data_IF_774894683145
#
_entry.id   IF_774894683145
#
_cell.length_a   1.000
_cell.length_b   1.000
_cell.length_c   1.000
_cell.angle_alpha   90.00
_cell.angle_beta   90.00
_cell.angle_gamma   90.00
#
_symmetry.space_group_name_H-M   'P 1'
#
loop_
_entity.id
_entity.type
_entity.pdbx_description
1 polymer ?
#
# COMPACT_ATOMS: atom_id res chain seq x y z
N UNK A 1 -41.86 0.22 -43.16
CA UNK A 1 -41.45 -1.27 -43.02
C UNK A 1 -39.86 -1.28 -43.40
N UNK A 2 -38.86 -0.37 -42.48
CA UNK A 2 -37.20 -0.31 -42.35
C UNK A 2 -37.31 -1.69 -42.23
N UNK A 3 -35.98 -2.29 -43.46
CA UNK A 3 -35.51 -3.50 -42.88
C UNK A 3 -34.36 -3.04 -43.28
N UNK A 4 -33.05 -3.12 -42.08
CA UNK A 4 -31.87 -2.62 -42.22
C UNK A 4 -30.89 -3.09 -41.42
N UNK A 5 -31.25 -4.85 -40.77
CA UNK A 5 -30.58 -5.31 -40.02
C UNK A 5 -28.69 -5.62 -40.74
N UNK A 6 -28.06 -4.64 -40.54
CA UNK A 6 -26.44 -4.82 -40.81
C UNK A 6 -26.21 -5.74 -40.07
N UNK A 7 -25.46 -7.00 -40.62
CA UNK A 7 -24.85 -7.86 -40.21
C UNK A 7 -23.44 -7.46 -39.30
N UNK A 8 -22.86 -7.26 -38.08
CA UNK A 8 -21.89 -6.71 -37.54
C UNK A 8 -21.09 -8.21 -38.14
N UNK A 9 -19.94 -8.23 -39.02
CA UNK A 9 -19.12 -9.16 -39.44
C UNK A 9 -18.12 -8.83 -37.78
N UNK A 10 -18.05 -10.47 -37.44
CA UNK A 10 -17.34 -10.42 -36.56
C UNK A 10 -15.83 -10.78 -36.78
N UNK A 11 -14.84 -9.75 -37.10
CA UNK A 11 -13.71 -9.76 -37.57
C UNK A 11 -13.09 -10.61 -36.23
N UNK A 12 -12.57 -11.87 -36.76
CA UNK A 12 -11.87 -12.73 -35.93
C UNK A 12 -10.14 -11.71 -36.04
N UNK A 13 -10.28 -11.25 -35.10
CA UNK A 13 -8.57 -10.55 -34.64
C UNK A 13 -8.35 -11.78 -34.27
N UNK A 14 -6.99 -11.82 -35.17
CA UNK A 14 -5.77 -12.76 -34.84
C UNK A 14 -5.48 -12.68 -32.93
N UNK A 15 -5.66 -13.53 -32.76
CA UNK A 15 -5.47 -13.68 -31.16
C UNK A 15 -4.00 -13.75 -30.72
N UNK A 16 -3.40 -12.58 -30.82
CA UNK A 16 -2.10 -12.15 -30.09
C UNK A 16 -1.29 -13.22 -29.13
N UNK A 17 -0.19 -13.59 -29.02
CA UNK A 17 0.00 -14.95 -28.60
C UNK A 17 0.01 -14.28 -26.92
N UNK A 18 0.11 -14.74 -26.27
CA UNK A 18 -0.30 -14.80 -24.79
C UNK A 18 1.29 -14.12 -24.38
N UNK A 19 2.30 -13.00 -23.81
CA UNK A 19 3.17 -12.66 -23.23
C UNK A 19 3.22 -13.65 -22.08
N UNK A 20 5.05 -14.29 -22.94
CA UNK A 20 5.68 -15.26 -21.76
C UNK A 20 5.65 -14.63 -19.98
N UNK A 21 4.90 -15.33 -19.31
CA UNK A 21 5.39 -14.49 -17.94
C UNK A 21 5.99 -15.65 -17.54
N UNK A 22 7.06 -16.46 -17.56
CA UNK A 22 7.75 -17.61 -16.94
C UNK A 22 8.71 -16.49 -16.35
N UNK A 23 9.06 -15.57 -16.41
CA UNK A 23 9.57 -14.73 -15.95
C UNK A 23 9.79 -13.62 -14.79
N UNK A 24 8.42 -13.89 -14.40
CA UNK A 24 7.90 -13.92 -12.98
C UNK A 24 7.96 -14.31 -11.96
N UNK A 25 8.55 -13.47 -10.62
CA UNK A 25 8.71 -14.62 -9.46
C UNK A 25 7.46 -15.49 -9.19
N UNK A 26 7.54 -16.67 -8.81
CA UNK A 26 6.36 -17.20 -8.23
C UNK A 26 6.70 -16.91 -6.80
N UNK A 27 5.53 -16.55 -5.97
CA UNK A 27 5.26 -16.33 -4.68
C UNK A 27 5.07 -18.09 -3.77
N UNK A 28 6.21 -17.92 -3.13
CA UNK A 28 6.41 -18.90 -2.11
C UNK A 28 5.46 -18.98 -0.75
N UNK A 29 4.82 -17.71 0.16
CA UNK A 29 4.16 -17.73 0.90
C UNK A 29 4.08 -16.27 0.58
N UNK A 30 2.67 -15.92 1.82
CA UNK A 30 2.57 -14.29 2.09
C UNK A 30 1.99 -14.55 3.10
N UNK A 31 2.08 -13.66 3.86
CA UNK A 31 1.58 -13.19 4.95
C UNK A 31 1.18 -12.01 5.58
N UNK A 32 -0.17 -11.12 5.57
CA UNK A 32 -0.81 -10.58 6.36
C UNK A 32 -0.34 -10.33 7.74
N UNK A 33 -0.22 -9.19 8.80
CA UNK A 33 -0.40 -8.93 9.62
C UNK A 33 -1.22 -7.34 9.69
N UNK A 34 -2.27 -7.53 11.10
CA UNK A 34 -2.72 -6.19 11.04
C UNK A 34 -3.25 -5.82 12.32
N UNK A 35 -3.04 -4.96 13.18
CA UNK A 35 -3.63 -4.30 14.85
C UNK A 35 -4.07 -2.77 15.15
N UNK A 36 -4.57 -2.83 15.78
CA UNK A 36 -4.75 -1.80 16.16
C UNK A 36 -3.67 -0.98 17.51
N UNK A 37 -2.51 -1.88 17.42
CA UNK A 37 -1.72 -1.36 18.24
C UNK A 37 -0.33 -0.26 17.64
N UNK A 38 -0.31 0.57 18.71
CA UNK A 38 0.99 1.69 17.98
C UNK A 38 1.96 0.64 17.15
N UNK A 39 2.77 1.91 16.48
CA UNK A 39 3.81 1.47 15.65
C UNK A 39 5.19 0.73 16.10
N UNK A 40 5.83 0.83 17.55
CA UNK A 40 6.64 -0.17 18.07
C UNK A 40 6.14 -1.44 18.11
N UNK A 41 4.68 -1.46 18.90
CA UNK A 41 4.05 -2.59 19.04
C UNK A 41 4.01 -3.61 17.95
N UNK A 42 3.92 -3.16 16.50
CA UNK A 42 3.47 -3.19 15.81
C UNK A 42 4.92 -3.97 14.92
N UNK A 43 5.90 -2.81 15.05
CA UNK A 43 7.13 -3.40 14.52
C UNK A 43 7.71 -4.63 15.11
N UNK A 44 7.73 -4.77 16.32
CA UNK A 44 7.81 -6.20 16.86
C UNK A 44 7.31 -7.29 16.67
N UNK A 45 5.82 -7.19 16.11
CA UNK A 45 5.00 -8.47 15.43
C UNK A 45 5.51 -8.46 14.29
N UNK A 46 5.65 -7.67 13.12
CA UNK A 46 6.55 -8.01 11.84
C UNK A 46 7.91 -8.51 11.89
N UNK A 47 8.52 -8.19 13.14
CA UNK A 47 10.22 -8.67 13.06
C UNK A 47 9.84 -10.34 13.04
N UNK A 48 9.10 -10.65 14.81
CA UNK A 48 8.85 -12.25 15.15
C UNK A 48 8.34 -12.70 13.74
N UNK A 49 7.50 -12.02 12.73
CA UNK A 49 6.85 -12.74 11.57
C UNK A 49 7.52 -13.32 10.68
N UNK A 50 8.61 -12.19 9.89
CA UNK A 50 9.12 -12.62 8.92
C UNK A 50 10.76 -12.84 9.42
N UNK A 51 10.59 -13.40 10.98
CA UNK A 51 11.80 -14.59 11.48
C UNK A 51 11.10 -15.74 11.40
N UNK A 52 10.15 -15.84 11.47
CA UNK A 52 9.51 -16.98 11.45
C UNK A 52 9.19 -17.27 10.05
N UNK A 53 9.12 -16.95 9.34
CA UNK A 53 8.92 -16.99 7.43
C UNK A 53 10.30 -17.12 7.13
N UNK A 54 11.36 -16.42 7.39
CA UNK A 54 12.57 -16.93 7.39
C UNK A 54 13.49 -15.92 6.54
N UNK A 55 12.64 -14.41 6.52
CA UNK A 55 12.49 -13.79 5.28
C UNK A 55 14.42 -13.06 6.05
N UNK A 56 14.85 -13.32 6.95
CA UNK A 56 16.31 -12.40 7.54
C UNK A 56 17.22 -13.75 7.22
N UNK A 57 17.05 -14.69 6.83
CA UNK A 57 17.84 -15.62 5.84
C UNK A 57 18.31 -15.67 4.77
N UNK A 58 17.09 -14.66 4.15
CA UNK A 58 17.01 -14.57 2.51
C UNK A 58 18.26 -13.64 2.06
N UNK A 59 18.75 -14.29 0.59
CA UNK A 59 19.96 -13.49 0.17
C UNK A 59 19.24 -12.01 -0.49
N UNK A 60 18.67 -11.90 -0.70
CA UNK A 60 17.42 -10.86 -1.17
C UNK A 60 16.31 -10.53 -0.19
N UNK A 61 16.89 -9.09 0.82
CA UNK A 61 15.67 -8.51 1.31
C UNK A 61 15.03 -6.81 1.26
N UNK A 62 14.15 -6.79 1.22
CA UNK A 62 13.69 -5.39 0.94
C UNK A 62 12.78 -5.17 1.89
N UNK A 63 12.44 -3.93 2.26
CA UNK A 63 11.69 -3.35 3.49
C UNK A 63 10.55 -2.49 2.59
N UNK A 64 9.59 -2.69 2.12
CA UNK A 64 8.76 -1.80 1.15
C UNK A 64 7.88 -0.97 2.23
N UNK A 65 7.86 0.53 2.43
CA UNK A 65 6.77 1.24 2.51
C UNK A 65 6.11 2.55 1.66
N UNK A 66 5.09 3.15 2.24
CA UNK A 66 4.90 4.05 2.32
C UNK A 66 5.86 5.38 3.00
N UNK A 67 5.59 6.66 2.18
CA UNK A 67 6.70 8.06 2.99
C UNK A 67 6.28 7.97 4.57
N UNK A 68 5.55 7.17 5.08
CA UNK A 68 5.39 7.76 6.63
C UNK A 68 6.29 7.40 7.45
N UNK A 69 6.78 8.68 8.34
CA UNK A 69 8.20 8.37 9.23
C UNK A 69 8.38 6.93 10.30
N UNK A 70 6.84 6.21 10.51
CA UNK A 70 6.96 5.37 11.68
C UNK A 70 7.32 3.91 10.86
N UNK A 71 7.09 4.34 9.32
CA UNK A 71 7.28 2.92 8.58
C UNK A 71 9.08 2.99 8.40
N UNK A 72 9.49 3.63 8.19
CA UNK A 72 11.05 4.05 8.60
C UNK A 72 11.59 3.88 10.00
N UNK A 73 11.06 4.22 10.66
CA UNK A 73 11.24 3.87 12.27
C UNK A 73 11.37 2.25 12.49
N UNK A 74 10.37 1.71 12.15
CA UNK A 74 10.24 0.20 12.15
C UNK A 74 11.24 -0.34 11.50
N UNK A 75 11.85 -0.08 10.22
CA UNK A 75 12.55 -0.39 9.05
C UNK A 75 13.93 -0.41 9.86
N UNK A 76 14.21 0.58 10.68
CA UNK A 76 15.59 0.84 10.95
C UNK A 76 16.08 0.02 12.55
N UNK A 77 14.76 -0.14 12.87
CA UNK A 77 14.58 -0.56 14.13
C UNK A 77 14.94 -2.04 14.66
N UNK A 78 13.68 -2.58 13.43
CA UNK A 78 13.98 -4.28 13.16
C UNK A 78 14.22 -5.27 11.51
N UNK A 79 14.28 -3.59 10.66
CA UNK A 79 15.11 -4.81 9.67
C UNK A 79 16.29 -3.74 9.27
N UNK A 80 17.41 -3.48 9.36
CA UNK A 80 18.03 -2.80 9.39
C UNK A 80 19.30 -3.40 8.01
N UNK A 81 19.30 -4.35 7.88
CA UNK A 81 19.59 -5.55 7.28
C UNK A 81 18.99 -5.73 5.64
N UNK A 82 17.32 -5.22 5.87
CA UNK A 82 16.63 -4.85 4.91
C UNK A 82 16.80 -3.55 3.94
N UNK A 83 16.63 -3.71 2.31
CA UNK A 83 16.94 -2.68 1.74
C UNK A 83 15.75 -1.63 1.47
N UNK A 84 15.80 -0.28 2.46
CA UNK A 84 14.44 0.03 2.22
C UNK A 84 14.40 1.03 0.97
N UNK A 85 12.65 0.78 1.03
CA UNK A 85 12.57 1.36 -0.34
C UNK A 85 10.91 1.89 -0.56
N UNK A 86 10.91 3.29 -1.22
CA UNK A 86 9.80 3.84 -1.26
C UNK A 86 8.87 3.61 -2.41
N UNK A 87 7.69 2.95 -1.94
CA UNK A 87 6.92 2.56 -3.08
C UNK A 87 6.45 3.59 -3.69
N UNK A 88 6.63 3.31 -5.31
CA UNK A 88 7.09 4.24 -6.21
C UNK A 88 5.45 5.16 -6.64
N UNK A 89 4.99 4.50 -6.11
CA UNK A 89 2.69 4.69 -6.40
C UNK A 89 2.88 6.06 -5.54
N UNK A 90 3.02 6.30 -4.35
CA UNK A 90 3.09 7.76 -3.88
C UNK A 90 4.07 8.98 -3.98
N UNK A 91 5.37 8.82 -4.97
CA UNK A 91 5.97 9.79 -5.10
C UNK A 91 5.20 9.81 -6.61
N UNK A 92 4.59 9.49 -7.34
CA UNK A 92 4.06 9.80 -8.43
C UNK A 92 2.58 10.25 -8.28
N UNK A 93 2.13 9.99 -7.36
CA UNK A 93 0.54 10.80 -6.63
C UNK A 93 1.19 12.14 -6.57
N UNK A 94 2.04 12.60 -5.27
CA UNK A 94 2.43 13.89 -5.08
C UNK A 94 2.61 14.54 -6.37
N UNK A 95 3.69 13.96 -7.46
CA UNK A 95 4.02 14.21 -8.52
C UNK A 95 2.97 14.93 -9.30
N UNK A 96 2.01 14.21 -10.03
CA UNK A 96 0.74 14.16 -10.35
C UNK A 96 -0.27 15.38 -9.96
N UNK A 97 -0.43 15.48 -8.47
CA UNK A 97 -1.04 16.35 -7.79
C UNK A 97 -0.49 17.70 -7.78
N UNK A 98 0.75 17.78 -7.52
CA UNK A 98 1.53 19.09 -7.66
C UNK A 98 1.55 19.85 -9.67
N UNK A 99 1.84 18.27 -10.16
CA UNK A 99 1.74 19.03 -11.68
C UNK A 99 0.16 19.99 -11.93
N UNK A 100 -0.44 19.13 -11.69
CA UNK A 100 -1.97 19.84 -11.65
C UNK A 100 -2.18 21.38 -10.96
N UNK A 101 -1.69 21.31 -9.99
CA UNK A 101 -1.56 22.63 -8.98
C UNK A 101 -1.07 23.76 -9.70
N UNK A 102 -0.03 23.30 -10.08
CA UNK A 102 1.25 24.33 -10.61
C UNK A 102 1.05 24.84 -12.07
N UNK A 103 0.04 23.84 -12.64
CA UNK A 103 -0.10 24.19 -14.10
C UNK A 103 -1.54 24.29 -14.33
N UNK A 104 -1.99 25.17 -15.10
CA UNK A 104 -3.06 25.59 -15.92
C UNK A 104 -3.53 25.05 -17.20
N UNK A 105 -2.98 24.65 -17.51
CA UNK A 105 -3.17 24.07 -18.95
C UNK A 105 -2.90 22.23 -18.70
N UNK A 106 -3.58 21.67 -19.02
CA UNK A 106 -3.53 19.85 -18.30
C UNK A 106 -2.67 19.43 -19.28
N UNK A 107 -2.31 19.88 -20.41
CA UNK A 107 -1.50 19.35 -21.13
C UNK A 107 -0.20 19.11 -21.00
N UNK A 108 0.16 20.74 -20.57
CA UNK A 108 1.76 20.78 -19.54
C UNK A 108 1.29 20.30 -18.54
N UNK A 109 0.76 20.30 -17.35
CA UNK A 109 0.80 20.02 -16.32
C UNK A 109 1.33 18.29 -16.28
N UNK A 110 0.35 17.60 -17.33
CA UNK A 110 0.58 16.25 -17.94
C UNK A 110 2.35 16.12 -18.82
N UNK A 111 2.92 16.87 -19.00
CA UNK A 111 3.71 16.61 -19.41
C UNK A 111 5.24 16.85 -18.86
N UNK A 112 4.93 17.88 -17.59
CA UNK A 112 5.99 18.05 -16.69
C UNK A 112 5.98 16.68 -15.71
N UNK A 113 4.75 16.48 -15.28
CA UNK A 113 4.34 15.22 -14.75
C UNK A 113 5.17 14.16 -15.00
N UNK A 114 4.13 13.81 -16.41
CA UNK A 114 5.92 12.37 -17.20
C UNK A 114 7.07 12.53 -16.95
N UNK A 115 7.68 13.81 -17.22
CA UNK A 115 8.66 13.68 -17.09
C UNK A 115 10.14 13.66 -15.63
N UNK A 116 9.07 14.19 -14.65
CA UNK A 116 9.27 13.93 -13.47
C UNK A 116 9.38 12.74 -12.79
N UNK A 117 8.29 11.87 -13.21
CA UNK A 117 7.78 10.46 -13.48
C UNK A 117 9.26 9.55 -13.41
N UNK A 118 9.52 9.71 -14.68
CA UNK A 118 10.44 9.48 -15.77
C UNK A 118 11.93 9.19 -14.95
N UNK A 119 12.36 10.74 -14.65
CA UNK A 119 13.24 11.08 -14.09
C UNK A 119 13.30 10.00 -12.65
N UNK A 120 12.53 10.27 -11.86
CA UNK A 120 12.21 9.05 -10.61
C UNK A 120 12.82 8.06 -10.82
N UNK A 121 11.73 7.57 -12.06
CA UNK A 121 12.34 5.99 -12.24
C UNK A 121 13.75 5.52 -12.48
N UNK A 122 14.36 6.48 -12.94
CA UNK A 122 15.60 6.17 -13.62
C UNK A 122 16.81 6.74 -12.40
N UNK A 123 16.23 7.08 -11.03
CA UNK A 123 16.66 7.22 -9.78
C UNK A 123 17.32 9.00 -9.70
N UNK A 124 16.96 9.86 -10.64
CA UNK A 124 17.51 11.09 -10.73
C UNK A 124 16.69 11.82 -9.85
N UNK A 125 16.09 11.25 -8.85
CA UNK A 125 15.06 12.00 -7.56
C UNK A 125 15.89 13.77 -7.61
N UNK A 126 16.86 13.74 -7.68
CA UNK A 126 17.71 15.24 -6.80
C UNK A 126 18.00 15.81 -8.04
N UNK A 127 17.50 15.71 -9.55
CA UNK A 127 17.58 16.30 -10.55
C UNK A 127 16.00 16.87 -10.59
N UNK A 128 14.96 15.78 -10.07
CA UNK A 128 13.08 16.56 -10.14
C UNK A 128 13.29 17.65 -9.06
N UNK A 129 14.06 17.70 -7.56
CA UNK A 129 14.51 17.92 -6.89
C UNK A 129 14.78 19.51 -7.03
N UNK A 130 16.01 19.30 -7.63
CA UNK A 130 16.46 20.84 -8.28
C UNK A 130 15.41 21.53 -9.39
N UNK A 131 14.75 21.22 -10.21
CA UNK A 131 13.65 21.73 -10.84
C UNK A 131 12.55 22.01 -10.40
N UNK A 132 11.82 21.24 -9.38
CA UNK A 132 11.01 21.96 -7.79
C UNK A 132 11.79 23.08 -7.19
N UNK A 133 12.65 23.37 -6.97
CA UNK A 133 13.12 24.42 -6.27
C UNK A 133 13.51 25.76 -7.16
N UNK A 134 13.84 25.56 -8.50
CA UNK A 134 13.84 26.33 -9.68
C UNK A 134 12.23 27.16 -10.08
N UNK A 135 11.73 26.32 -10.12
CA UNK A 135 9.80 26.68 -9.90
C UNK A 135 9.22 27.34 -8.49
N UNK A 136 10.04 26.83 -7.40
CA UNK A 136 9.82 27.50 -6.47
C UNK A 136 10.61 28.92 -5.91
N UNK A 137 11.74 29.13 -6.90
CA UNK A 137 12.27 30.73 -6.78
C UNK A 137 11.60 31.32 -7.83
N UNK A 138 10.82 30.93 -8.37
CA UNK A 138 10.33 32.24 -9.65
C UNK A 138 8.69 32.10 -8.70
N UNK A 139 8.22 31.68 -7.48
CA UNK A 139 6.83 32.10 -7.30
C UNK A 139 7.18 33.06 -5.62
N UNK A 140 6.74 33.63 -4.59
CA UNK A 140 6.70 34.43 -3.71
C UNK A 140 6.28 33.19 -2.65
N UNK A 141 7.28 33.74 -1.67
CA UNK A 141 7.08 32.68 -0.32
C UNK A 141 5.78 32.37 0.16
N UNK A 142 6.18 31.23 0.84
CA UNK A 142 4.86 30.39 1.45
C UNK A 142 4.77 31.30 3.14
N UNK A 143 3.64 31.87 3.51
CA UNK A 143 3.15 32.32 4.57
C UNK A 143 2.59 31.34 5.27
N UNK A 144 2.60 31.60 6.55
CA UNK A 144 1.27 30.48 7.52
C UNK A 144 -0.19 30.58 7.32
N UNK A 145 -0.67 31.91 6.87
CA UNK A 145 -1.66 31.57 6.40
C UNK A 145 -2.66 31.13 5.53
N UNK A 146 -1.43 30.76 4.74
CA UNK A 146 -2.23 30.44 2.93
C UNK A 146 -2.75 28.92 3.39
N UNK A 147 -3.61 28.69 2.43
CA UNK A 147 -4.58 27.59 2.45
C UNK A 147 -3.92 26.08 2.21
N UNK A 148 -3.86 25.13 2.75
CA UNK A 148 -3.74 23.87 2.36
C UNK A 148 -3.71 23.24 0.92
N UNK A 149 -4.33 24.28 -0.28
CA UNK A 149 -4.77 23.30 -1.28
C UNK A 149 -4.06 24.90 -1.97
N UNK A 150 -3.36 25.50 -1.77
CA UNK A 150 -1.70 26.63 -2.13
C UNK A 150 -1.25 25.59 -2.90
N UNK A 151 -0.78 26.29 -4.23
CA UNK A 151 0.41 25.28 -4.85
C UNK A 151 1.59 25.17 -4.43
N UNK A 152 1.72 26.78 -3.90
CA UNK A 152 3.32 26.79 -3.47
C UNK A 152 3.52 25.90 -2.15
N UNK A 153 2.71 25.69 -1.28
CA UNK A 153 2.77 25.02 -0.13
C UNK A 153 2.65 23.05 -0.31
N UNK A 154 1.83 22.99 -1.77
CA UNK A 154 1.86 21.72 -2.19
C UNK A 154 3.68 21.22 -2.38
N UNK A 155 3.61 22.66 -3.84
CA UNK A 155 5.62 22.83 -4.07
C UNK A 155 6.39 22.41 -2.91
N UNK A 156 6.29 23.33 -1.69
CA UNK A 156 7.15 22.97 -0.35
C UNK A 156 7.18 21.72 0.27
N UNK A 157 5.91 21.05 0.39
CA UNK A 157 5.74 19.39 0.75
C UNK A 157 6.09 18.65 0.25
N UNK A 158 6.29 18.95 -1.48
CA UNK A 158 6.60 18.07 -2.21
C UNK A 158 7.67 17.77 -2.00
N UNK A 159 8.83 18.77 -2.08
CA UNK A 159 10.28 19.05 -2.16
C UNK A 159 10.55 18.25 -0.79
N UNK A 160 9.98 18.52 0.30
CA UNK A 160 10.28 18.50 1.88
C UNK A 160 10.22 16.74 2.05
N UNK A 161 9.32 16.34 0.99
CA UNK A 161 8.80 15.04 0.48
C UNK A 161 10.10 14.01 0.46
N UNK A 162 10.24 14.77 -1.13
CA UNK A 162 11.20 14.17 -1.79
C UNK A 162 12.74 14.09 -0.90
N UNK A 163 13.26 14.75 -0.75
CA UNK A 163 14.23 14.98 -0.20
C UNK A 163 14.44 14.47 1.16
N UNK A 164 13.81 13.92 2.09
CA UNK A 164 13.45 13.14 2.81
C UNK A 164 13.72 11.40 3.03
N UNK A 165 13.17 11.24 1.24
CA UNK A 165 12.96 9.75 0.81
C UNK A 165 14.21 9.44 -0.58
N UNK A 166 14.78 10.78 -0.81
CA UNK A 166 15.69 10.42 -1.96
C UNK A 166 17.02 8.88 -1.77
N UNK A 167 17.41 8.78 -0.61
CA UNK A 167 18.23 7.40 -0.46
C UNK A 167 16.89 6.28 -0.52
N UNK A 168 16.01 6.49 -1.15
CA UNK A 168 14.71 4.94 -0.82
C UNK A 168 14.17 4.96 -2.00
N UNK A 169 14.84 5.62 -2.86
CA UNK A 169 14.59 5.84 -4.41
C UNK A 169 15.08 5.29 -5.32
N UNK A 170 16.42 4.51 -5.21
CA UNK A 170 17.40 3.72 -5.98
C UNK A 170 16.49 2.78 -7.06
N UNK A 171 15.10 2.72 -7.75
CA UNK A 171 14.49 2.18 -8.74
C UNK A 171 15.83 1.51 -9.30
N UNK A 172 16.12 1.77 -10.04
CA UNK A 172 17.08 1.00 -10.99
C UNK A 172 17.88 -0.11 -10.46
N UNK A 173 18.59 0.04 -8.84
CA UNK A 173 19.22 -0.69 -8.41
C UNK A 173 18.37 -2.09 -8.06
N UNK A 174 16.94 -1.34 -7.47
CA UNK A 174 16.05 -2.84 -7.06
C UNK A 174 15.48 -3.36 -8.25
N UNK A 175 15.46 -2.75 -9.30
CA UNK A 175 14.72 -3.62 -10.54
C UNK A 175 16.37 -4.33 -10.88
N UNK A 176 17.74 -4.25 -11.01
CA UNK A 176 18.74 -4.71 -11.32
C UNK A 176 18.53 -6.32 -9.98
N UNK A 177 18.59 -5.75 -9.06
CA UNK A 177 18.59 -6.87 -8.04
C UNK A 177 16.85 -7.43 -7.91
N UNK A 178 16.03 -7.31 -8.88
CA UNK A 178 15.15 -7.79 -8.68
C UNK A 178 13.89 -8.09 -7.46
N UNK A 179 14.23 -7.05 -7.10
CA UNK A 179 13.46 -5.96 -5.81
C UNK A 179 12.20 -5.64 -6.00
N UNK A 180 11.34 -5.74 -5.02
CA UNK A 180 9.71 -4.91 -5.27
C UNK A 180 10.15 -3.46 -5.78
N UNK A 181 9.47 -2.54 -6.40
CA UNK A 181 9.06 -1.17 -6.35
C UNK A 181 8.03 -0.71 -5.87
N UNK A 182 7.02 -1.54 -6.34
CA UNK A 182 5.66 -1.18 -5.40
C UNK A 182 4.75 -1.91 -5.01
N UNK A 183 3.62 -1.71 -3.89
CA UNK A 183 3.15 -2.30 -3.37
C UNK A 183 1.58 -3.24 -4.01
N UNK A 184 1.39 -3.33 -5.21
CA UNK A 184 0.66 -3.23 -6.04
C UNK A 184 -0.15 -4.41 -6.01
N UNK A 185 0.88 -5.72 -5.81
CA UNK A 185 0.86 -7.02 -5.67
C UNK A 185 0.26 -7.17 -4.45
N UNK A 186 -0.16 -6.66 -3.17
CA UNK A 186 -0.41 -6.91 -2.22
C UNK A 186 -1.80 -5.83 -2.08
N UNK A 187 -1.81 -4.98 -2.80
CA UNK A 187 -3.15 -3.83 -2.46
C UNK A 187 -4.20 -4.12 -2.31
N UNK A 188 -4.50 -5.70 -2.99
CA UNK A 188 -5.81 -6.65 -3.04
C UNK A 188 -6.51 -6.78 -1.64
N UNK A 189 -5.02 -7.22 -0.35
CA UNK A 189 -5.34 -7.53 0.66
C UNK A 189 -5.62 -6.21 1.38
N UNK A 190 -5.12 -5.61 1.30
CA UNK A 190 -5.82 -4.26 2.28
C UNK A 190 -7.03 -3.97 1.95
N UNK A 191 -7.35 -4.20 0.61
CA UNK A 191 -8.57 -3.78 -0.04
C UNK A 191 -9.26 -5.21 0.67
N UNK A 192 -9.01 -6.41 0.84
CA UNK A 192 -9.97 -7.21 1.35
C UNK A 192 -10.07 -7.14 2.99
N UNK A 193 -9.02 -6.20 3.76
CA UNK A 193 -9.16 -6.20 5.33
C UNK A 193 -9.79 -5.10 5.49
N UNK A 194 -9.76 -3.68 4.62
CA UNK A 194 -10.43 -2.59 4.65
C UNK A 194 -11.69 -3.24 4.28
N UNK A 195 -12.12 -3.58 3.71
CA UNK A 195 -14.05 -4.59 3.26
C UNK A 195 -14.29 -5.49 4.55
N UNK A 196 -13.73 -5.65 5.29
CA UNK A 196 -14.29 -6.51 6.44
C UNK A 196 -14.41 -5.32 7.72
N UNK A 197 -13.00 -4.45 7.92
CA UNK A 197 -12.84 -3.86 8.75
C UNK A 197 -14.01 -1.97 8.78
N UNK A 198 -13.58 -1.47 8.00
CA UNK A 198 -14.34 -0.34 7.09
C UNK A 198 -15.66 -0.52 6.40
N UNK A 199 -16.46 0.52 6.50
CA UNK A 199 -17.75 0.60 5.95
C UNK A 199 -18.69 1.31 6.58
N UNK A 200 -20.13 1.27 6.22
CA UNK A 200 -20.94 1.20 6.95
C UNK A 200 -21.77 0.00 7.77
N UNK A 201 -22.28 0.66 8.69
CA UNK A 201 -22.83 -0.39 9.98
C UNK A 201 -21.62 -1.22 10.33
N UNK A 202 -20.60 -1.43 10.57
CA UNK A 202 -19.31 -1.75 10.82
C UNK A 202 -18.59 -1.03 11.90
N UNK A 203 -19.24 -1.40 13.42
CA UNK A 203 -18.77 -0.66 14.63
C UNK A 203 -18.11 -1.77 15.27
N UNK A 204 -17.15 -1.53 15.41
CA UNK A 204 -15.72 -1.85 16.35
C UNK A 204 -15.96 -1.48 17.56
N UNK A 205 -15.45 -1.79 18.50
CA UNK A 205 -14.74 -1.18 19.98
C UNK A 205 -13.31 -0.92 19.65
N UNK A 206 -12.25 0.30 20.29
CA UNK A 206 -11.26 0.12 20.19
C UNK A 206 -10.71 -0.23 21.44
N UNK A 207 -10.75 -1.76 20.96
CA UNK A 207 -9.95 -2.36 21.75
C UNK A 207 -9.46 -3.57 21.67
N UNK A 208 -9.69 -4.66 22.49
CA UNK A 208 -9.13 -6.25 22.23
C UNK A 208 -10.25 -6.71 21.21
N UNK A 209 -11.65 -6.24 21.33
CA UNK A 209 -12.34 -6.94 20.44
C UNK A 209 -12.53 -6.51 19.16
N UNK A 210 -11.72 -5.25 18.56
CA UNK A 210 -11.95 -4.75 17.53
C UNK A 210 -10.32 -5.09 16.71
N UNK A 211 -9.48 -5.44 17.56
CA UNK A 211 -7.99 -5.75 17.11
C UNK A 211 -8.18 -7.69 16.80
N UNK A 212 -9.10 -8.08 17.68
CA UNK A 212 -9.13 -9.60 17.38
C UNK A 212 -9.79 -10.03 15.97
N UNK A 213 -10.64 -8.43 15.30
CA UNK A 213 -11.13 -8.83 14.02
C UNK A 213 -10.29 -8.53 13.13
N UNK A 214 -9.13 -7.67 13.43
CA UNK A 214 -7.87 -7.39 12.16
C UNK A 214 -6.58 -8.84 12.65
N UNK A 215 -6.52 -9.43 13.57
CA UNK A 215 -6.04 -10.71 13.45
C UNK A 215 -6.44 -11.75 13.09
N UNK A 216 -7.94 -12.04 13.01
CA UNK A 216 -8.76 -12.88 12.57
C UNK A 216 -8.26 -13.15 10.96
N UNK A 217 -8.82 -11.27 10.41
CA UNK A 217 -8.78 -11.31 9.23
C UNK A 217 -7.39 -11.67 8.30
N UNK A 218 -6.93 -10.79 8.99
CA UNK A 218 -5.27 -11.05 8.56
C UNK A 218 -4.60 -11.91 8.68
N UNK A 219 -5.06 -13.35 9.31
CA UNK A 219 -4.95 -14.79 9.51
C UNK A 219 -5.17 -15.56 8.09
N UNK A 220 -7.27 -15.21 7.79
CA UNK A 220 -7.63 -15.63 7.01
C UNK A 220 -6.98 -15.52 5.68
N UNK A 221 -6.65 -14.07 5.25
CA UNK A 221 -5.64 -13.99 4.02
C UNK A 221 -4.55 -14.12 3.71
N UNK A 222 -3.84 -14.72 4.76
CA UNK A 222 -2.71 -15.74 5.41
C UNK A 222 -2.03 -16.80 4.51
N UNK A 223 -1.26 -17.22 3.71
CA UNK A 223 -1.22 -18.73 2.90
C UNK A 223 -0.76 -19.37 3.97
N UNK A 224 -0.72 -19.11 5.61
CA UNK A 224 -0.25 -19.95 6.76
C UNK A 224 -1.24 -20.87 7.08
N UNK A 225 -1.08 -21.82 7.89
CA UNK A 225 -2.11 -22.52 8.71
C UNK A 225 -2.16 -22.61 10.16
N UNK A 226 -1.63 -21.01 10.34
CA UNK A 226 -1.77 -20.49 11.40
C UNK A 226 -3.04 -20.91 12.35
N UNK A 227 -4.41 -20.47 11.49
CA UNK A 227 -5.92 -20.15 12.00
C UNK A 227 -6.19 -21.58 12.09
N UNK A 228 -5.74 -22.14 11.36
CA UNK A 228 -6.06 -23.84 11.42
C UNK A 228 -5.91 -24.46 12.89
N UNK A 229 -4.38 -23.83 12.91
CA UNK A 229 -3.19 -24.72 13.90
C UNK A 229 -3.81 -24.28 15.21
N UNK A 230 -4.60 -23.26 15.00
CA UNK A 230 -5.01 -22.28 16.34
C UNK A 230 -6.27 -22.75 16.99
N UNK A 231 -7.30 -23.76 15.63
CA UNK A 231 -8.68 -24.18 16.72
C UNK A 231 -8.09 -25.64 16.38
N UNK A 232 -7.57 -26.13 16.11
CA UNK A 232 -6.57 -27.43 16.41
C UNK A 232 -6.02 -27.61 18.04
N UNK A 233 -5.26 -26.75 18.35
CA UNK A 233 -4.44 -26.43 19.59
C UNK A 233 -5.81 -25.70 20.79
N UNK A 234 -6.52 -25.37 20.02
CA UNK A 234 -7.44 -24.62 21.23
C UNK A 234 -8.26 -25.70 22.22
N UNK A 235 -7.97 -25.89 23.40
CA UNK A 235 -8.55 -26.62 24.27
C UNK A 235 -10.49 -26.10 23.93
N UNK A 236 -10.55 -27.09 24.12
CA UNK A 236 -12.33 -27.29 23.72
C UNK A 236 -12.50 -26.66 24.92
N UNK A 237 -13.72 -25.75 24.97
CA UNK A 237 -14.58 -25.10 25.89
C UNK A 237 -15.56 -26.04 25.73
N UNK A 238 -16.02 -26.30 27.21
CA UNK A 238 -16.97 -27.09 27.94
C UNK A 238 -18.59 -26.41 27.49
N UNK A 239 -18.60 -25.71 27.38
CA UNK A 239 -19.84 -24.45 27.56
C UNK A 239 -20.86 -24.64 26.48
N UNK A 240 -21.50 -25.97 26.17
CA UNK A 240 -22.66 -25.83 25.41
C UNK A 240 -23.11 -24.16 25.68
N UNK A 241 -23.86 -23.83 24.49
CA UNK A 241 -24.75 -22.53 24.94
C UNK A 241 -25.41 -23.00 25.37
N UNK A 242 -26.18 -22.72 26.52
CA UNK A 242 -27.50 -23.19 27.65
C UNK A 242 -28.47 -22.16 26.56
N UNK A 243 -29.55 -23.26 25.77
CA UNK A 243 -30.34 -22.69 25.25
C UNK A 243 -31.31 -21.89 26.42
N UNK A 244 -31.47 -20.77 26.41
CA UNK A 244 -32.28 -20.06 27.33
C UNK A 244 -33.69 -20.76 27.35
N UNK A 245 -34.34 -20.86 28.30
CA UNK A 245 -35.25 -21.96 28.71
C UNK A 245 -36.57 -20.57 28.32
N UNK A 246 -37.39 -21.40 27.18
CA UNK A 246 -38.63 -20.36 26.80
C UNK A 246 -39.28 -19.87 28.05
N UNK A 247 -39.07 -18.49 28.02
CA UNK A 247 -40.32 -17.28 28.51
C UNK A 247 -41.34 -18.05 28.51
N UNK A 248 -41.95 -18.43 29.24
CA UNK A 248 -43.07 -18.62 29.29
C UNK A 248 -44.24 -17.53 29.09
N UNK A 249 -45.36 -16.98 28.31
CA UNK A 249 -45.98 -15.87 28.17
C UNK A 249 -46.75 -15.48 29.27
N UNK A 250 -46.40 -14.54 29.81
CA UNK A 250 -47.21 -13.66 31.07
C UNK A 250 -48.75 -13.62 30.75
N UNK A 251 -49.39 -14.65 31.22
CA UNK A 251 -51.08 -14.89 31.58
C UNK A 251 -51.16 -13.41 31.62
N UNK A 252 -51.95 -12.67 30.44
CA UNK A 252 -53.03 -11.85 31.27
C UNK A 252 -53.66 -11.31 31.89
#
# INVERSE_FOLDING_TARGET
MLHGTGELQHVDTPETPKPDLSWRPSSLVRTCLSSLCDSNRFGEMMSAEAERRGFYSATRRAFLGDGLPYNWTIQQTHFDSFTPILDFIHPIERLHELSRALFVDAEEAWQQCGKWIELCWQGDVAEVIGMLQAEQTGREEVSQEMSDDDPRRQLSETIGYLQKNVSRMDYPAYRQAGLPTTSCLIESQVKEINHRVKGTEKFWNDGPSGDAILHLRAALISDGTELSDHFTARPGRHYTRQTREKREPAVT
#
